data_IF_516777321047
#
_entry.id   IF_516777321047
#
_cell.length_a   1.000
_cell.length_b   1.000
_cell.length_c   1.000
_cell.angle_alpha   90.00
_cell.angle_beta   90.00
_cell.angle_gamma   90.00
#
_symmetry.space_group_name_H-M   'P 1'
#
loop_
_entity.id
_entity.type
_entity.pdbx_description
1 polymer ?
#
# COMPACT_ATOMS: atom_id res chain seq x y z
N UNK A 1 -1.20 -8.03 26.39
CA UNK A 1 -1.56 -7.31 25.60
C UNK A 1 -0.77 -7.70 23.64
N UNK A 2 -1.47 -7.68 23.07
CA UNK A 2 -0.70 -7.80 21.66
C UNK A 2 -0.13 -6.87 21.60
N UNK A 3 1.16 -6.73 21.18
CA UNK A 3 2.04 -5.31 20.43
C UNK A 3 1.55 -4.71 19.93
N UNK A 4 1.20 -2.95 19.49
CA UNK A 4 0.54 -2.72 18.91
C UNK A 4 1.18 -2.86 17.07
N UNK A 5 2.52 -3.02 17.51
CA UNK A 5 3.28 -3.44 16.24
C UNK A 5 2.42 -4.68 15.31
N UNK A 6 2.59 -5.70 16.12
CA UNK A 6 1.96 -7.07 15.91
C UNK A 6 0.30 -6.99 15.30
N UNK A 7 -0.53 -6.13 15.46
CA UNK A 7 -1.18 -5.87 15.07
C UNK A 7 -1.31 -5.07 13.48
N UNK A 8 -1.10 -4.39 13.96
CA UNK A 8 -0.11 -3.33 12.38
C UNK A 8 0.35 -4.82 11.63
N UNK A 9 0.94 -5.94 11.45
CA UNK A 9 1.27 -6.58 10.79
C UNK A 9 0.64 -7.26 10.54
N UNK A 10 -0.61 -7.71 10.85
CA UNK A 10 -1.81 -8.96 11.02
C UNK A 10 -2.52 -8.31 10.23
N UNK A 11 -3.18 -7.23 10.03
CA UNK A 11 -4.15 -6.43 9.62
C UNK A 11 -3.53 -5.62 8.47
N UNK A 12 -1.98 -5.57 8.11
CA UNK A 12 -1.46 -5.83 6.76
C UNK A 12 -1.67 -6.63 5.80
N UNK A 13 -1.64 -8.14 6.68
CA UNK A 13 -2.00 -9.26 5.67
C UNK A 13 -3.69 -9.41 4.84
N UNK A 14 -4.33 -8.69 5.92
CA UNK A 14 -5.67 -9.15 5.34
C UNK A 14 -6.21 -8.03 4.60
N UNK A 15 -5.32 -6.65 5.28
CA UNK A 15 -5.68 -5.41 4.19
C UNK A 15 -5.27 -5.61 2.29
N UNK A 16 -3.83 -6.48 2.24
CA UNK A 16 -3.18 -6.87 1.13
C UNK A 16 -4.11 -8.22 0.69
N UNK A 17 -4.74 -9.48 1.05
CA UNK A 17 -5.55 -9.86 0.32
C UNK A 17 -6.83 -9.12 -0.47
N UNK A 18 -7.55 -8.48 0.18
CA UNK A 18 -8.59 -7.61 -0.22
C UNK A 18 -7.91 -6.46 -1.50
N UNK A 19 -7.02 -6.03 -1.48
CA UNK A 19 -6.14 -4.74 -1.92
C UNK A 19 -6.42 -4.84 -3.98
N UNK A 20 -7.07 -4.33 -4.34
CA UNK A 20 -7.02 -3.65 -5.87
C UNK A 20 -5.60 -2.91 -6.12
N UNK A 21 -5.44 -3.24 -7.43
CA UNK A 21 -3.96 -2.32 -7.71
C UNK A 21 -4.90 -0.91 -8.64
N UNK A 22 -4.48 -0.28 -8.49
CA UNK A 22 -4.76 1.01 -8.82
C UNK A 22 -3.92 2.12 -9.94
N UNK A 23 -2.96 1.78 -9.71
CA UNK A 23 -1.89 1.67 -10.76
C UNK A 23 -0.38 0.83 -10.80
N UNK A 24 0.06 0.67 -12.00
CA UNK A 24 0.83 -0.26 -12.40
C UNK A 24 2.31 0.75 -13.17
N UNK A 25 3.53 0.12 -12.77
CA UNK A 25 4.76 0.60 -13.64
C UNK A 25 4.85 1.86 -13.90
N UNK A 26 5.09 2.03 -15.04
CA UNK A 26 5.29 3.63 -15.59
C UNK A 26 3.71 4.43 -15.47
N UNK A 27 2.42 4.12 -15.34
CA UNK A 27 1.49 4.47 -14.80
C UNK A 27 1.73 5.06 -13.46
N UNK A 28 2.43 4.63 -12.77
CA UNK A 28 2.40 5.08 -11.40
C UNK A 28 3.41 6.34 -11.21
N UNK A 29 2.43 8.22 -10.57
CA UNK A 29 3.03 8.89 -11.25
C UNK A 29 4.54 8.92 -10.41
N UNK A 30 5.02 8.21 -9.50
CA UNK A 30 6.17 8.75 -8.55
C UNK A 30 6.94 7.68 -8.80
N UNK A 31 6.90 6.90 -10.09
CA UNK A 31 7.70 5.36 -10.75
C UNK A 31 9.17 5.53 -10.44
N UNK A 32 9.73 7.01 -11.35
CA UNK A 32 11.09 7.28 -11.50
C UNK A 32 11.91 7.68 -10.11
N UNK A 33 10.94 8.38 -9.03
CA UNK A 33 11.21 8.25 -7.61
C UNK A 33 11.47 6.88 -6.84
N UNK A 34 10.67 6.28 -7.12
CA UNK A 34 10.38 4.44 -6.46
C UNK A 34 12.01 3.94 -7.32
N UNK A 35 12.18 3.94 -8.45
CA UNK A 35 13.21 3.50 -9.34
C UNK A 35 14.81 3.98 -8.33
N UNK A 36 14.53 4.98 -8.35
CA UNK A 36 15.72 5.89 -7.64
C UNK A 36 15.75 5.47 -5.62
N UNK A 37 14.28 5.19 -5.46
CA UNK A 37 14.71 5.12 -4.12
C UNK A 37 15.04 3.32 -3.64
N UNK A 38 14.12 3.16 -4.39
CA UNK A 38 13.92 1.39 -4.17
C UNK A 38 14.67 0.46 -5.34
N UNK A 39 14.83 0.74 -6.30
CA UNK A 39 15.55 -0.02 -7.18
C UNK A 39 13.90 -0.62 -8.04
N UNK A 40 14.93 -1.83 -8.82
CA UNK A 40 14.08 -2.95 -9.13
C UNK A 40 13.37 -2.34 -10.79
N UNK A 41 12.76 -2.79 -11.40
CA UNK A 41 11.96 -2.52 -12.57
C UNK A 41 10.50 -2.16 -12.80
N UNK A 42 10.56 -1.24 -13.67
CA UNK A 42 9.45 -0.26 -13.58
C UNK A 42 8.08 -1.14 -13.61
N UNK A 43 7.94 -2.39 -14.50
CA UNK A 43 6.81 -3.24 -15.12
C UNK A 43 6.68 -4.08 -13.35
N UNK A 44 7.18 -4.28 -13.00
CA UNK A 44 6.96 -4.86 -11.35
C UNK A 44 6.91 -4.25 -10.66
N UNK A 45 6.44 -2.72 -10.06
CA UNK A 45 6.07 -1.86 -9.38
C UNK A 45 4.08 -1.63 -9.54
N UNK A 46 3.75 -1.78 -8.74
CA UNK A 46 2.18 -1.66 -8.35
C UNK A 46 1.77 -0.19 -7.29
N UNK A 47 1.01 0.21 -7.71
CA UNK A 47 0.40 1.06 -6.59
C UNK A 47 -1.30 0.40 -5.66
N UNK A 48 -1.14 -0.32 -4.77
CA UNK A 48 -2.37 -0.40 -4.21
C UNK A 48 -3.31 0.15 -3.18
N UNK A 49 -4.59 -0.14 -3.26
CA UNK A 49 -5.29 0.77 -2.74
C UNK A 49 -6.14 -0.39 -1.37
N UNK A 50 -6.20 -0.71 -0.58
CA UNK A 50 -7.51 -1.68 0.34
C UNK A 50 -9.01 -1.33 0.27
N UNK A 51 -9.57 -1.75 0.50
CA UNK A 51 -11.20 -1.51 0.89
C UNK A 51 -11.39 -0.30 1.88
N UNK A 52 -12.59 0.29 1.69
CA UNK A 52 -12.78 1.25 2.45
C UNK A 52 -12.82 0.63 3.79
N UNK A 53 -12.76 1.02 5.23
CA UNK A 53 -12.74 0.75 6.27
C UNK A 53 -13.09 2.21 7.26
N UNK A 54 -14.24 2.17 8.38
CA UNK A 54 -14.58 2.81 9.18
C UNK A 54 -13.82 2.83 10.61
N UNK A 55 -13.02 3.89 10.80
CA UNK A 55 -12.63 4.24 11.93
C UNK A 55 -13.21 5.52 12.59
N UNK A 56 -14.07 5.62 14.13
CA UNK A 56 -14.82 6.80 14.27
C UNK A 56 -15.42 7.42 13.72
N UNK A 57 -16.56 7.16 13.47
CA UNK A 57 -17.47 7.46 11.93
C UNK A 57 -16.46 8.42 10.81
N UNK A 58 -15.45 7.51 10.52
CA UNK A 58 -15.03 8.38 9.32
C UNK A 58 -14.23 7.08 8.53
N UNK A 59 -14.45 7.72 6.99
CA UNK A 59 -13.91 6.63 6.68
C UNK A 59 -12.59 6.98 5.51
N UNK A 60 -11.73 5.71 5.72
CA UNK A 60 -10.39 5.61 5.30
C UNK A 60 -10.08 4.68 3.86
N UNK A 61 -9.17 4.25 3.50
CA UNK A 61 -8.37 3.94 2.57
C UNK A 61 -6.78 3.50 2.76
N UNK A 62 -6.49 2.53 2.62
CA UNK A 62 -4.74 2.30 2.45
C UNK A 62 -4.36 2.41 1.69
N UNK A 63 -3.10 3.09 1.14
CA UNK A 63 -2.50 2.99 0.19
C UNK A 63 -1.10 2.36 0.28
N UNK A 64 -0.41 2.04 -0.85
CA UNK A 64 1.11 1.71 -0.72
C UNK A 64 1.36 1.33 -2.24
N UNK A 65 2.53 1.73 -2.19
CA UNK A 65 3.54 1.12 -3.34
C UNK A 65 4.17 -0.21 -2.40
N UNK A 66 3.89 -1.20 -3.64
CA UNK A 66 4.29 -2.79 -4.09
C UNK A 66 5.42 -3.46 -5.20
N UNK A 67 6.17 -3.67 -5.02
CA UNK A 67 7.33 -4.11 -6.21
C UNK A 67 7.19 -5.78 -5.67
N UNK A 68 7.03 -6.69 -7.10
CA UNK A 68 7.50 -8.14 -6.76
C UNK A 68 9.17 -8.02 -7.06
N UNK A 69 8.94 -9.04 -5.89
CA UNK A 69 10.73 -9.42 -5.32
C UNK A 69 11.50 -8.21 -4.57
N UNK A 70 11.13 -7.39 -4.03
CA UNK A 70 11.33 -6.55 -3.14
C UNK A 70 10.53 -6.40 -1.42
N UNK A 71 9.08 -6.30 -2.19
CA UNK A 71 8.43 -6.05 -0.66
C UNK A 71 7.91 -4.74 -0.98
N UNK A 72 6.96 -4.24 0.13
CA UNK A 72 5.37 -3.10 0.47
C UNK A 72 6.91 -2.15 0.67
N UNK A 73 5.99 -1.03 0.32
CA UNK A 73 6.68 0.44 0.25
C UNK A 73 5.69 1.12 0.70
N UNK A 74 5.78 2.39 1.71
CA UNK A 74 4.76 3.75 1.72
C UNK A 74 3.55 3.79 2.35
N UNK A 75 3.25 2.66 3.26
CA UNK A 75 1.87 2.06 3.60
C UNK A 75 1.46 3.64 4.39
N UNK A 76 0.10 4.01 3.78
CA UNK A 76 -0.44 5.58 4.11
C UNK A 76 -1.48 5.01 4.83
N UNK A 77 -2.69 5.64 5.58
CA UNK A 77 -3.90 5.52 5.52
C UNK A 77 -4.60 7.01 5.03
N UNK A 78 -5.47 7.23 4.22
CA UNK A 78 -5.81 8.12 3.92
C UNK A 78 -7.33 8.14 4.25
N UNK A 79 -7.91 9.63 4.47
CA UNK A 79 -9.44 10.11 4.68
C UNK A 79 -10.00 10.26 3.50
N UNK A 80 -11.72 9.39 3.66
CA UNK A 80 -12.12 9.08 2.32
C UNK A 80 -13.41 10.47 2.61
N UNK A 81 -13.31 11.50 1.87
CA UNK A 81 -14.04 13.07 1.89
C UNK A 81 -15.55 12.50 1.70
#
# INVERSE_FOLDING_TARGET
>A
SIPKESIIISVTKEIAVNSRIIAKGRRIRDINRLLKDYGGTAAKWVKKSSDFFEEKGEYFEYHWYEHHGIGRFELKKKKVS
#
